data_IF_621121800050
#
_entry.id   IF_621121800050
#
_cell.length_a   1.000
_cell.length_b   1.000
_cell.length_c   1.000
_cell.angle_alpha   90.00
_cell.angle_beta   90.00
_cell.angle_gamma   90.00
#
_symmetry.space_group_name_H-M   'P 1'
#
loop_
_entity.id
_entity.type
_entity.pdbx_description
1 polymer ?
#
# COMPACT_ATOMS: atom_id res chain seq x y z
N UNK A 1 14.94 6.52 -15.39
CA UNK A 1 14.52 6.49 -14.29
C UNK A 1 13.16 6.36 -14.08
N UNK A 2 12.18 7.23 -14.72
CA UNK A 2 11.06 7.76 -14.65
C UNK A 2 10.37 5.76 -15.17
N UNK A 3 10.75 5.85 -16.65
CA UNK A 3 10.65 5.13 -17.34
C UNK A 3 10.51 3.60 -16.87
N UNK A 4 11.59 2.83 -16.60
CA UNK A 4 12.08 1.93 -15.75
C UNK A 4 11.30 1.82 -14.51
N UNK A 5 10.53 2.90 -13.68
CA UNK A 5 10.14 2.03 -12.70
C UNK A 5 8.51 2.21 -13.05
N UNK A 6 7.93 3.18 -14.81
CA UNK A 6 6.79 2.65 -15.21
C UNK A 6 6.91 1.07 -15.98
N UNK A 7 7.75 0.94 -16.71
CA UNK A 7 8.13 -0.57 -16.83
C UNK A 7 7.81 -1.65 -15.76
N UNK A 8 8.40 -1.23 -14.60
CA UNK A 8 8.03 -1.91 -13.16
C UNK A 8 6.81 -2.42 -12.75
N UNK A 9 6.27 -0.89 -12.83
CA UNK A 9 5.05 -1.35 -12.29
C UNK A 9 3.46 -1.59 -13.32
N UNK A 10 3.82 -1.64 -14.45
CA UNK A 10 3.26 -2.59 -15.43
C UNK A 10 3.07 -3.33 -14.80
N UNK A 11 4.50 -4.33 -14.81
CA UNK A 11 4.40 -6.15 -14.61
C UNK A 11 4.08 -6.27 -13.08
N UNK A 12 4.08 -5.65 -12.33
CA UNK A 12 3.79 -5.73 -10.90
C UNK A 12 2.16 -5.52 -10.46
N UNK A 13 1.23 -4.52 -11.80
CA UNK A 13 -0.44 -4.82 -11.68
C UNK A 13 -0.46 -6.34 -12.54
N UNK A 14 0.26 -7.09 -13.03
CA UNK A 14 0.21 -8.21 -13.67
C UNK A 14 0.65 -9.01 -12.71
N UNK A 15 1.01 -9.25 -11.94
CA UNK A 15 1.62 -10.53 -10.68
C UNK A 15 1.07 -10.12 -9.60
N UNK A 16 0.46 -8.91 -9.20
CA UNK A 16 -0.50 -8.57 -8.23
C UNK A 16 -2.28 -9.57 -8.53
N UNK A 17 -2.63 -9.19 -9.31
CA UNK A 17 -3.39 -9.96 -9.78
C UNK A 17 -3.45 -11.34 -10.04
N UNK A 18 -2.23 -12.01 -11.17
CA UNK A 18 -1.79 -13.13 -10.59
C UNK A 18 -1.64 -14.01 -9.70
N UNK A 19 -1.09 -13.32 -8.75
CA UNK A 19 -0.61 -14.09 -7.24
C UNK A 19 -1.83 -14.16 -6.59
N UNK A 20 -2.92 -13.31 -5.90
CA UNK A 20 -3.92 -13.14 -5.11
C UNK A 20 -4.89 -14.51 -6.32
N UNK A 21 -5.56 -14.46 -7.26
CA UNK A 21 -6.09 -15.37 -7.81
C UNK A 21 -5.79 -16.81 -7.32
N UNK A 22 -3.84 -16.97 -8.04
CA UNK A 22 -3.46 -18.19 -8.08
C UNK A 22 -3.93 -18.68 -6.27
N UNK A 23 -3.31 -18.00 -5.33
CA UNK A 23 -3.40 -18.32 -4.17
C UNK A 23 -4.68 -18.62 -3.67
N UNK A 24 -6.19 -17.68 -3.95
CA UNK A 24 -7.11 -18.42 -3.56
C UNK A 24 -7.42 -19.70 -4.60
N UNK A 25 -7.17 -20.11 -6.02
CA UNK A 25 -7.46 -21.19 -6.35
C UNK A 25 -6.38 -22.33 -6.39
N UNK A 26 -5.75 -22.45 -5.11
CA UNK A 26 -4.73 -23.32 -4.47
C UNK A 26 -5.09 -23.06 -2.99
N UNK A 27 -5.63 -22.34 -2.42
CA UNK A 27 -5.79 -22.99 -1.41
C UNK A 27 -7.72 -22.86 -0.95
N UNK A 28 -8.12 -22.15 -1.60
CA UNK A 28 -9.48 -21.51 -1.55
C UNK A 28 -9.42 -21.51 0.43
N UNK A 29 -8.77 -20.54 0.81
CA UNK A 29 -8.70 -20.04 1.98
C UNK A 29 -8.51 -18.31 1.95
N UNK A 30 -9.21 -17.62 3.01
CA UNK A 30 -8.48 -16.25 3.24
C UNK A 30 -7.36 -16.27 3.84
N UNK A 31 -6.68 -17.11 4.93
CA UNK A 31 -5.83 -17.33 5.58
C UNK A 31 -4.69 -17.44 4.66
N UNK A 32 -5.11 -18.17 3.71
CA UNK A 32 -3.72 -18.95 2.25
C UNK A 32 -3.05 -17.29 1.67
N UNK A 33 -4.69 -16.76 0.95
CA UNK A 33 -4.48 -15.32 0.47
C UNK A 33 -3.81 -13.95 1.57
N UNK A 34 -4.28 -14.31 2.98
CA UNK A 34 -3.65 -13.09 3.74
C UNK A 34 -2.19 -13.63 4.04
N UNK A 35 -1.91 -14.69 3.54
CA UNK A 35 0.20 -15.63 4.01
C UNK A 35 0.83 -15.21 2.77
N UNK A 36 0.28 -14.61 1.62
CA UNK A 36 1.22 -14.13 0.63
C UNK A 36 1.46 -12.66 1.29
N UNK A 37 0.34 -12.06 1.90
CA UNK A 37 1.04 -10.21 1.94
C UNK A 37 1.08 -10.24 3.34
N UNK A 38 1.57 -11.51 3.90
CA UNK A 38 2.33 -11.32 5.17
C UNK A 38 3.68 -11.56 4.64
N UNK A 39 4.38 -12.79 3.76
CA UNK A 39 5.10 -12.85 2.99
C UNK A 39 6.00 -11.52 2.16
N UNK A 40 4.82 -10.70 1.48
CA UNK A 40 5.50 -10.05 0.78
C UNK A 40 5.86 -8.26 2.61
N UNK A 41 5.32 -8.36 3.21
CA UNK A 41 5.45 -7.32 4.06
C UNK A 41 6.48 -7.64 5.43
N UNK A 42 6.85 -9.13 5.69
CA UNK A 42 7.88 -9.19 6.53
C UNK A 42 9.19 -9.20 5.94
N UNK A 43 9.92 -9.51 4.56
CA UNK A 43 10.86 -8.75 4.15
C UNK A 43 11.11 -7.55 4.40
N UNK A 44 10.36 -6.76 4.06
CA UNK A 44 10.46 -5.04 4.10
C UNK A 44 11.00 -4.86 5.76
N UNK A 45 10.08 -5.53 6.64
CA UNK A 45 10.41 -5.02 7.84
C UNK A 45 11.81 -5.38 8.41
N UNK A 46 11.82 -6.85 7.85
CA UNK A 46 13.38 -7.66 7.97
C UNK A 46 14.64 -6.28 7.55
N UNK A 47 14.56 -6.25 6.07
CA UNK A 47 15.32 -6.02 5.41
C UNK A 47 15.71 -4.13 5.50
N UNK A 48 14.61 -3.57 6.04
CA UNK A 48 14.48 -2.19 6.10
C UNK A 48 15.59 -1.69 6.64
N UNK A 49 16.29 -1.83 8.15
CA UNK A 49 17.64 -1.42 8.52
C UNK A 49 18.98 -1.68 7.42
N UNK A 50 18.70 -2.90 6.45
CA UNK A 50 19.81 -3.37 5.70
C UNK A 50 20.02 -2.18 4.15
N UNK A 51 19.06 -2.48 4.15
CA UNK A 51 18.65 -1.29 2.60
C UNK A 51 19.41 0.06 2.69
N UNK A 52 19.30 0.78 3.79
CA UNK A 52 20.00 2.03 4.22
C UNK A 52 21.48 1.75 3.67
N UNK A 53 22.00 0.87 4.52
CA UNK A 53 23.55 0.82 4.25
C UNK A 53 24.27 -0.31 3.12
N UNK A 54 23.15 -0.86 2.23
CA UNK A 54 23.36 -1.36 1.32
C UNK A 54 22.93 0.16 -0.07
N UNK A 55 22.72 1.44 0.21
CA UNK A 55 22.45 2.06 -0.91
C UNK A 55 23.73 3.33 -0.30
N UNK A 56 24.05 3.27 0.97
CA UNK A 56 25.34 3.69 1.57
C UNK A 56 26.99 3.37 0.81
N UNK A 57 26.88 2.11 0.46
CA UNK A 57 27.74 1.34 0.14
C UNK A 57 27.93 1.26 -1.16
N UNK A 58 26.92 1.06 -1.96
CA UNK A 58 26.68 0.61 -3.23
C UNK A 58 26.19 1.79 -3.87
N UNK A 59 26.74 2.20 -5.18
CA UNK A 59 25.83 3.22 -6.30
C UNK A 59 24.29 2.71 -6.24
N UNK A 60 23.21 4.16 -5.95
CA UNK A 60 22.14 3.83 -6.02
C UNK A 60 21.50 3.00 -7.56
N UNK A 61 22.39 3.00 -8.49
CA UNK A 61 22.04 2.51 -9.61
C UNK A 61 22.02 0.77 -9.86
N UNK A 62 23.17 0.70 -8.86
CA UNK A 62 23.82 -0.76 -9.25
C UNK A 62 22.96 -1.34 -8.15
N UNK A 63 22.67 -1.32 -7.08
CA UNK A 63 21.94 -1.65 -6.15
C UNK A 63 20.29 -2.22 -6.69
N UNK A 64 19.32 -0.57 -7.80
CA UNK A 64 18.73 -1.28 -8.35
C UNK A 64 18.26 -2.18 -9.32
N UNK A 65 19.49 -2.42 -10.28
CA UNK A 65 19.63 -3.01 -11.12
C UNK A 65 20.25 -5.03 -10.68
N UNK A 66 21.11 -4.46 -9.76
CA UNK A 66 20.71 -6.13 -9.17
C UNK A 66 19.66 -6.75 -8.69
N UNK A 67 18.81 -5.44 -7.76
CA UNK A 67 17.32 -6.20 -7.40
C UNK A 67 16.53 -6.04 -8.29
N UNK A 68 16.77 -5.65 -9.55
CA UNK A 68 15.84 -5.93 -10.98
C UNK A 68 15.74 -7.11 -11.55
N UNK A 69 17.62 -7.92 -11.48
CA UNK A 69 17.72 -9.19 -12.32
C UNK A 69 17.26 -10.25 -11.33
N UNK A 70 17.48 -9.75 -9.97
CA UNK A 70 17.37 -11.26 -8.81
C UNK A 70 15.39 -11.02 -8.71
N UNK A 71 14.51 -9.89 -9.14
CA UNK A 71 12.70 -10.11 -9.22
C UNK A 71 12.94 -10.67 -10.73
N UNK A 72 13.77 -10.43 -11.82
CA UNK A 72 13.54 -11.29 -12.97
C UNK A 72 13.63 -13.01 -13.01
N UNK A 73 14.43 -13.20 -12.36
CA UNK A 73 15.01 -14.41 -11.83
C UNK A 73 13.71 -15.39 -11.29
N UNK A 74 13.39 -14.57 -9.94
CA UNK A 74 12.43 -15.26 -8.74
C UNK A 74 10.94 -15.04 -9.72
N UNK A 75 10.39 -14.10 -10.32
CA UNK A 75 9.38 -14.10 -11.26
C UNK A 75 9.41 -14.93 -12.41
N UNK A 76 10.68 -15.50 -13.20
CA UNK A 76 10.10 -16.12 -14.07
C UNK A 76 10.59 -17.73 -13.61
N UNK A 77 11.20 -17.75 -12.16
CA UNK A 77 10.92 -19.30 -11.69
C UNK A 77 9.50 -19.04 -10.59
N UNK A 78 8.62 -18.77 -10.63
CA UNK A 78 7.03 -18.67 -10.11
C UNK A 78 6.53 -20.08 -11.40
N UNK A 79 6.38 -19.92 -11.99
CA UNK A 79 5.55 -20.94 -13.38
C UNK A 79 5.64 -22.23 -12.52
N UNK A 80 7.52 -22.61 -12.14
CA UNK A 80 7.46 -23.80 -11.91
C UNK A 80 7.38 -24.30 -10.63
N UNK A 81 7.08 -23.40 -9.66
CA UNK A 81 6.57 -23.98 -7.97
C UNK A 81 5.17 -22.97 -8.22
N UNK A 82 4.35 -23.36 -9.27
CA UNK A 82 2.84 -22.31 -8.84
C UNK A 82 2.10 -23.85 -8.45
N UNK A 83 2.47 -25.23 -8.37
CA UNK A 83 1.33 -25.63 -7.34
C UNK A 83 2.54 -25.91 -6.33
N UNK A 84 2.82 -25.64 -5.45
CA UNK A 84 2.91 -25.22 -3.90
C UNK A 84 3.06 -24.09 -3.54
N UNK A 85 2.28 -24.25 -2.14
CA UNK A 85 1.45 -23.09 -1.73
C UNK A 85 3.33 -22.22 -1.23
N UNK A 86 3.77 -23.40 -0.42
CA UNK A 86 5.29 -23.00 0.39
C UNK A 86 5.61 -22.06 -1.04
N UNK A 87 6.00 -22.82 -1.95
CA UNK A 87 6.85 -22.09 -2.97
C UNK A 87 6.55 -20.88 -3.55
N UNK A 88 5.11 -20.49 -3.40
CA UNK A 88 4.58 -19.77 -4.21
C UNK A 88 4.77 -17.99 -2.85
N UNK A 89 4.56 -18.85 -1.48
CA UNK A 89 4.99 -17.52 -0.27
C UNK A 89 6.66 -17.23 -0.37
N UNK A 90 7.34 -18.18 -0.74
CA UNK A 90 8.95 -18.29 -1.20
C UNK A 90 9.34 -17.37 -2.18
N UNK A 91 8.28 -17.10 -3.23
CA UNK A 91 8.68 -16.29 -3.93
C UNK A 91 8.10 -15.08 -3.98
N UNK A 92 6.97 -14.91 -3.77
CA UNK A 92 6.48 -13.52 -2.73
C UNK A 92 7.58 -12.98 -1.71
N UNK A 93 7.98 -13.04 -0.70
CA UNK A 93 9.40 -13.34 0.11
C UNK A 93 10.46 -12.66 -0.56
N UNK A 94 11.06 -13.43 -1.40
CA UNK A 94 12.42 -13.41 -2.47
C UNK A 94 11.57 -11.86 -3.34
N UNK A 95 10.80 -11.92 -3.47
CA UNK A 95 10.40 -10.52 -4.46
C UNK A 95 10.21 -9.19 -3.37
N UNK A 96 9.96 -9.22 -2.86
CA UNK A 96 9.55 -8.47 -1.63
C UNK A 96 10.99 -8.03 -1.04
N UNK A 97 11.54 -9.02 -0.69
CA UNK A 97 12.77 -8.92 -0.39
C UNK A 97 14.10 -7.84 -1.13
N UNK A 98 14.13 -8.14 -2.56
CA UNK A 98 14.36 -7.42 -3.62
C UNK A 98 13.74 -6.00 -3.64
N UNK A 99 12.36 -6.22 -3.61
CA UNK A 99 11.59 -4.61 -3.49
C UNK A 99 12.14 -3.28 -2.35
N UNK A 100 12.42 -4.38 -1.44
CA UNK A 100 12.86 -3.55 -0.18
C UNK A 100 14.12 -3.11 -0.20
N UNK A 101 15.50 -3.17 -0.82
CA UNK A 101 16.76 -3.04 -1.52
C UNK A 101 16.47 -1.76 -2.81
N UNK A 102 15.85 -2.47 -3.50
CA UNK A 102 14.87 -1.26 -4.84
C UNK A 102 14.55 0.23 -4.58
N UNK A 103 13.55 -0.53 -3.50
CA UNK A 103 12.87 1.29 -3.17
C UNK A 103 13.49 2.11 -2.68
N UNK A 104 14.54 2.25 -1.64
CA UNK A 104 15.47 3.20 -0.60
C UNK A 104 16.50 3.36 -1.72
N UNK A 105 17.06 2.54 -2.59
CA UNK A 105 17.78 3.21 -3.94
C UNK A 105 17.08 3.92 -4.91
N UNK A 106 15.99 3.83 -5.07
CA UNK A 106 15.05 4.57 -5.61
C UNK A 106 15.43 5.95 -5.24
N UNK A 107 14.92 6.28 -4.37
CA UNK A 107 14.74 7.13 -3.57
C UNK A 107 15.93 8.49 -3.22
N UNK A 108 16.51 7.62 -3.10
CA UNK A 108 18.50 8.10 -3.02
C UNK A 108 18.65 8.44 -4.48
N UNK A 109 18.39 7.93 -5.98
CA UNK A 109 19.31 8.14 -6.74
C UNK A 109 18.06 9.29 -7.66
N UNK A 110 16.61 9.80 -7.61
CA UNK A 110 15.44 10.69 -7.41
C UNK A 110 16.40 12.29 -7.61
N UNK A 111 17.00 12.95 -6.32
CA UNK A 111 17.28 13.55 -6.42
C UNK A 111 18.46 14.06 -7.20
N UNK A 112 19.41 13.38 -7.63
CA UNK A 112 20.29 13.23 -8.07
C UNK A 112 20.64 13.38 -9.46
N UNK A 113 18.90 12.88 -10.07
CA UNK A 113 19.07 12.90 -11.32
C UNK A 113 17.63 14.33 -12.16
N UNK A 114 17.68 14.72 -10.79
CA UNK A 114 16.70 15.81 -11.06
C UNK A 114 16.82 17.24 -10.55
N UNK A 115 16.53 18.54 -10.90
CA UNK A 115 16.76 19.80 -10.09
C UNK A 115 15.42 20.36 -8.95
N UNK A 116 15.66 20.56 -8.00
CA UNK A 116 14.42 20.18 -6.63
C UNK A 116 13.54 20.51 -7.11
N UNK A 117 13.51 21.86 -8.38
CA UNK A 117 12.20 22.06 -8.97
C UNK A 117 11.40 21.10 -9.74
N UNK A 118 11.91 20.33 -10.05
CA UNK A 118 11.34 19.05 -11.25
C UNK A 118 11.18 18.01 -10.15
N UNK A 119 11.29 17.50 -8.77
CA UNK A 119 11.26 16.69 -7.74
C UNK A 119 9.71 16.30 -7.82
N UNK A 120 9.13 17.58 -7.57
CA UNK A 120 7.77 17.02 -7.67
C UNK A 120 6.96 16.69 -8.77
N UNK A 121 7.51 17.14 -9.70
CA UNK A 121 6.93 16.77 -11.32
C UNK A 121 7.53 14.96 -11.24
N UNK A 122 8.87 14.67 -11.06
CA UNK A 122 8.98 13.72 -10.82
C UNK A 122 8.45 12.61 -9.80
N UNK A 123 8.24 12.84 -8.82
CA UNK A 123 7.18 11.88 -7.69
C UNK A 123 6.13 11.77 -8.10
N UNK A 124 5.29 13.25 -8.43
CA UNK A 124 4.09 12.83 -9.24
C UNK A 124 3.54 12.17 -10.33
N UNK A 125 5.02 11.86 -11.46
CA UNK A 125 5.02 10.98 -12.16
C UNK A 125 5.11 9.40 -12.19
N UNK A 126 5.36 9.07 -11.09
CA UNK A 126 6.15 7.48 -10.94
C UNK A 126 4.68 7.90 -10.59
N UNK A 127 3.92 8.12 -9.79
CA UNK A 127 2.56 7.96 -8.74
C UNK A 127 1.66 8.09 -9.54
N UNK A 128 1.65 8.51 -10.67
CA UNK A 128 0.00 8.71 -11.58
C UNK A 128 0.40 7.90 -12.71
N UNK A 129 1.61 7.28 -12.85
CA UNK A 129 2.47 5.53 -13.62
C UNK A 129 1.65 4.83 -13.11
N UNK A 130 1.83 4.74 -11.57
CA UNK A 130 1.58 3.43 -10.94
C UNK A 130 -0.19 3.57 -11.20
N UNK A 131 -0.44 4.47 -10.86
CA UNK A 131 -2.11 4.53 -10.41
C UNK A 131 -2.35 4.14 -11.72
N UNK A 132 -2.08 4.47 -13.05
CA UNK A 132 -2.97 4.80 -14.26
C UNK A 132 -2.47 2.50 -14.59
N UNK A 133 -1.05 2.33 -14.43
CA UNK A 133 -1.18 1.37 -14.49
C UNK A 133 -2.05 0.10 -14.11
N UNK A 134 -2.92 0.63 -12.76
CA UNK A 134 -3.78 0.01 -11.94
C UNK A 134 -5.02 0.11 -12.78
N UNK A 135 -5.23 1.10 -13.02
CA UNK A 135 -6.82 1.52 -13.94
C UNK A 135 -6.62 1.03 -15.58
N UNK A 136 -5.69 0.50 -15.98
CA UNK A 136 -5.62 -0.18 -17.51
C UNK A 136 -4.80 -1.70 -17.03
N UNK A 137 -3.96 -1.90 -16.53
CA UNK A 137 -3.26 -3.10 -16.84
C UNK A 137 -4.09 -4.18 -15.40
N UNK A 138 -4.66 -3.72 -14.56
CA UNK A 138 -5.67 -4.83 -13.77
C UNK A 138 -6.50 -5.90 -14.70
N UNK A 139 -7.40 -4.97 -15.65
CA UNK A 139 -8.42 -5.55 -16.11
C UNK A 139 -7.53 -6.09 -17.27
N UNK A 140 -6.84 -5.71 -17.66
CA UNK A 140 -5.91 -6.48 -18.93
C UNK A 140 -5.17 -8.12 -17.92
N UNK A 141 -4.59 -7.67 -17.00
CA UNK A 141 -4.51 -8.91 -16.55
C UNK A 141 -5.25 -10.03 -15.76
N UNK A 142 -6.36 -9.33 -15.42
CA UNK A 142 -7.18 -10.29 -14.96
C UNK A 142 -8.05 -10.83 -16.60
N UNK A 143 -7.99 -10.59 -17.45
CA UNK A 143 -8.75 -11.27 -18.85
C UNK A 143 -7.19 -11.84 -19.37
N UNK A 144 -6.03 -12.10 -19.46
CA UNK A 144 -4.89 -12.76 -19.51
C UNK A 144 -4.86 -13.71 -18.91
N UNK A 145 -4.94 -13.91 -17.49
CA UNK A 145 -4.96 -14.73 -16.34
C UNK A 145 -6.56 -15.98 -16.30
N UNK A 146 -7.42 -15.14 -17.27
CA UNK A 146 -8.80 -15.97 -17.41
C UNK A 146 -8.84 -16.72 -19.18
N UNK A 147 -7.84 -15.93 -19.81
CA UNK A 147 -7.95 -16.96 -21.05
C UNK A 147 -6.70 -17.83 -21.29
N UNK A 148 -5.41 -17.28 -20.95
CA UNK A 148 -4.53 -18.14 -21.45
C UNK A 148 -3.83 -18.61 -19.76
N UNK A 149 -3.97 -17.96 -18.99
CA UNK A 149 -3.59 -18.44 -17.52
C UNK A 149 -2.39 -17.67 -16.72
N UNK A 150 -2.07 -17.83 -15.41
CA UNK A 150 -1.38 -17.50 -14.69
C UNK A 150 0.07 -17.55 -15.52
N UNK A 151 1.00 -18.25 -16.31
CA UNK A 151 2.58 -18.11 -16.58
C UNK A 151 2.43 -16.91 -16.96
N UNK A 152 1.74 -16.90 -17.86
CA UNK A 152 1.85 -15.86 -19.34
C UNK A 152 1.94 -14.52 -18.37
N UNK A 153 1.09 -13.85 -16.91
CA UNK A 153 1.22 -12.85 -16.34
C UNK A 153 2.28 -12.75 -15.24
N UNK A 154 3.14 -13.93 -15.33
CA UNK A 154 4.61 -13.81 -14.40
C UNK A 154 5.74 -13.68 -15.37
N UNK A 155 5.29 -14.32 -17.16
CA UNK A 155 6.78 -13.77 -17.81
C UNK A 155 6.68 -12.13 -17.99
N UNK A 156 5.13 -10.98 -18.64
CA UNK A 156 5.17 -10.04 -18.09
C UNK A 156 5.86 -9.35 -17.84
N UNK A 157 5.68 -9.76 -15.99
CA UNK A 157 5.90 -9.38 -15.12
C UNK A 157 7.54 -9.52 -14.97
N UNK A 158 8.39 -10.51 -15.19
CA UNK A 158 9.14 -10.67 -15.72
C UNK A 158 10.13 -9.96 -16.83
N UNK A 159 9.86 -10.22 -17.29
CA UNK A 159 9.90 -9.19 -18.55
C UNK A 159 10.04 -7.50 -18.41
N UNK A 160 9.09 -7.25 -17.73
CA UNK A 160 9.15 -5.62 -17.29
C UNK A 160 10.27 -5.48 -16.14
N UNK A 161 10.65 -6.29 -15.85
CA UNK A 161 12.11 -6.01 -14.63
C UNK A 161 13.43 -6.27 -15.52
N UNK A 162 13.09 -7.10 -16.46
CA UNK A 162 14.20 -7.01 -17.50
C UNK A 162 14.58 -5.82 -18.03
N UNK A 163 13.51 -5.00 -18.51
CA UNK A 163 13.30 -4.09 -18.79
C UNK A 163 13.72 -2.41 -18.21
N UNK A 164 13.12 -2.73 -17.17
CA UNK A 164 14.25 -1.96 -16.41
C UNK A 164 15.42 -2.19 -15.45
N UNK A 165 15.77 -3.07 -15.70
CA UNK A 165 17.40 -3.21 -15.23
C UNK A 165 17.92 -2.62 -16.57
N UNK A 166 17.83 -2.97 -17.83
CA UNK A 166 18.47 -2.54 -19.25
C UNK A 166 18.72 -0.51 -19.14
N UNK A 167 17.67 -0.41 -18.52
CA UNK A 167 17.28 1.28 -18.98
C UNK A 167 17.56 1.47 -17.33
N UNK A 168 17.56 1.11 -16.41
CA UNK A 168 18.60 1.56 -15.55
C UNK A 168 19.97 1.20 -15.36
N UNK A 169 20.48 0.05 -16.02
CA UNK A 169 21.63 -0.16 -16.35
C UNK A 169 22.75 1.15 -17.11
N UNK A 170 21.65 2.09 -18.17
CA UNK A 170 22.08 3.00 -18.98
C UNK A 170 22.48 4.07 -18.05
N UNK A 171 22.34 4.12 -16.79
CA UNK A 171 21.98 5.62 -15.83
C UNK A 171 23.55 5.51 -15.02
N UNK A 172 24.31 6.92 -14.94
CA UNK A 172 25.73 6.96 -14.46
C UNK A 172 25.18 7.62 -13.42
N UNK A 173 25.23 7.39 -12.14
CA UNK A 173 25.39 8.32 -10.89
C UNK A 173 26.53 7.65 -9.90
N UNK A 174 27.12 8.77 -9.86
CA UNK A 174 28.54 8.64 -9.18
C UNK A 174 27.70 8.12 -7.35
N UNK A 175 28.95 7.77 -6.94
CA UNK A 175 27.91 7.55 -5.27
C UNK A 175 27.80 8.69 -4.57
N UNK A 176 26.70 9.13 -3.87
CA UNK A 176 25.95 10.00 -3.03
C UNK A 176 27.40 10.21 -2.12
N UNK A 177 27.86 10.88 -1.91
CA UNK A 177 28.71 11.35 -0.75
C UNK A 177 27.75 10.42 0.41
N UNK A 178 28.47 10.27 1.34
CA UNK A 178 28.03 9.11 2.45
C UNK A 178 27.53 10.17 4.20
N UNK A 179 26.18 10.42 3.87
CA UNK A 179 26.03 11.65 5.42
C UNK A 179 25.98 10.33 6.10
N UNK A 180 26.72 11.04 7.66
CA UNK A 180 26.53 10.98 8.31
C UNK A 180 25.52 9.48 8.64
N UNK A 181 25.49 8.59 9.49
CA UNK A 181 24.64 7.21 10.44
C UNK A 181 23.43 7.88 10.51
N UNK A 182 22.65 7.50 9.65
CA UNK A 182 21.26 7.52 10.27
C UNK A 182 20.97 6.44 11.43
N UNK A 183 20.47 7.23 12.25
CA UNK A 183 20.41 6.31 13.63
C UNK A 183 19.16 5.32 13.34
N UNK A 184 19.14 4.14 13.61
CA UNK A 184 18.40 2.44 13.08
C UNK A 184 16.98 3.36 13.47
N UNK A 185 16.25 2.77 12.43
CA UNK A 185 14.78 3.13 12.17
C UNK A 185 14.19 2.85 13.67
N UNK A 186 14.67 1.92 14.37
CA UNK A 186 14.15 0.96 15.53
C UNK A 186 13.87 2.57 16.33
N UNK A 187 15.03 2.73 16.67
CA UNK A 187 15.52 4.12 17.80
C UNK A 187 14.24 5.05 17.18
N UNK A 188 14.27 5.53 16.37
CA UNK A 188 13.76 6.96 15.51
C UNK A 188 11.79 6.28 15.79
N UNK A 189 11.33 5.26 15.59
CA UNK A 189 10.13 5.08 15.57
C UNK A 189 10.15 4.52 17.36
N UNK A 190 10.94 4.18 18.17
CA UNK A 190 10.54 4.78 19.72
C UNK A 190 10.35 5.67 20.20
N UNK A 191 11.02 6.56 19.62
CA UNK A 191 11.37 8.28 20.32
C UNK A 191 10.13 8.80 20.00
N UNK A 192 9.48 8.47 18.67
CA UNK A 192 8.28 9.04 17.74
C UNK A 192 7.25 8.61 18.38
N UNK A 193 7.16 7.33 19.50
CA UNK A 193 6.11 6.73 20.07
C UNK A 193 6.56 7.75 21.76
N UNK A 194 6.96 8.07 22.23
CA UNK A 194 7.22 8.72 23.17
C UNK A 194 7.02 10.22 23.09
N UNK A 195 7.34 11.02 21.71
CA UNK A 195 6.49 12.30 21.90
C UNK A 195 4.97 12.09 21.16
N UNK A 196 4.82 10.83 20.34
CA UNK A 196 2.98 10.57 20.50
C UNK A 196 2.36 10.54 21.62
N UNK A 197 3.07 9.64 22.00
CA UNK A 197 2.00 9.53 23.79
C UNK A 197 2.32 10.78 24.59
N UNK A 198 3.30 11.57 24.62
CA UNK A 198 2.96 13.09 25.29
C UNK A 198 2.02 14.17 24.44
N UNK A 199 1.44 14.02 23.21
CA UNK A 199 0.53 14.65 22.70
C UNK A 199 -0.74 14.29 22.49
N UNK A 200 -1.99 14.76 22.86
CA UNK A 200 -3.23 14.44 22.77
C UNK A 200 -3.73 14.19 20.84
N UNK A 201 -3.59 15.00 20.67
CA UNK A 201 -4.16 15.13 18.96
C UNK A 201 -3.44 13.60 18.53
N UNK A 202 -1.74 13.85 18.14
CA UNK A 202 -1.19 12.37 18.02
C UNK A 202 -2.21 11.31 18.19
N UNK A 203 -2.26 11.16 19.70
CA UNK A 203 -2.15 9.75 20.45
C UNK A 203 -4.10 9.57 19.96
N UNK A 204 -4.84 10.37 19.58
CA UNK A 204 -5.84 10.28 18.75
C UNK A 204 -5.95 9.87 17.52
N UNK A 205 -5.20 10.48 16.75
CA UNK A 205 -4.29 10.06 15.18
C UNK A 205 -3.87 9.03 15.13
N UNK A 206 -3.08 8.24 16.40
CA UNK A 206 -2.75 6.95 16.35
C UNK A 206 -3.08 6.02 16.65
N UNK A 207 -4.49 6.28 17.42
CA UNK A 207 -5.39 5.30 17.67
C UNK A 207 -6.51 4.78 16.37
N UNK A 208 -6.83 5.99 15.90
CA UNK A 208 -7.82 6.13 14.24
C UNK A 208 -7.06 5.40 13.44
N UNK A 209 -5.39 5.52 13.39
CA UNK A 209 -4.65 5.04 12.36
C UNK A 209 -4.46 3.68 12.34
N UNK A 210 -4.61 2.99 13.86
CA UNK A 210 -4.57 1.59 14.32
C UNK A 210 -5.76 0.91 13.64
N UNK A 211 -7.06 1.21 14.31
CA UNK A 211 -8.58 1.12 13.58
C UNK A 211 -8.13 0.74 12.06
N UNK A 212 -7.90 2.21 11.59
CA UNK A 212 -7.52 1.90 9.93
C UNK A 212 -6.57 1.10 9.17
N UNK A 213 -5.51 0.68 9.89
CA UNK A 213 -4.90 -0.13 9.40
C UNK A 213 -5.52 -1.47 9.97
N UNK A 214 -5.99 -2.24 10.75
CA UNK A 214 -7.09 -3.29 11.57
C UNK A 214 -8.06 -3.45 10.08
N UNK A 215 -8.53 -2.80 10.03
CA UNK A 215 -9.36 -2.46 8.84
C UNK A 215 -8.87 -3.03 7.17
N UNK A 216 -7.96 -2.00 6.76
CA UNK A 216 -7.63 -2.23 5.74
C UNK A 216 -6.65 -3.19 5.48
N UNK A 217 -6.27 -3.88 6.25
CA UNK A 217 -5.34 -5.47 6.24
C UNK A 217 -6.01 -6.06 5.36
N UNK A 218 -7.00 -6.50 5.77
CA UNK A 218 -7.69 -7.96 5.52
C UNK A 218 -9.05 -7.40 4.67
N UNK A 219 -9.72 -6.55 4.99
CA UNK A 219 -10.29 -5.85 3.91
C UNK A 219 -9.81 -5.33 2.06
N UNK A 220 -8.48 -5.10 1.65
CA UNK A 220 -7.59 -5.29 0.89
C UNK A 220 -7.18 -6.27 0.63
N UNK A 221 -6.41 -6.91 1.20
CA UNK A 221 -6.07 -8.30 1.27
C UNK A 221 -6.77 -9.63 0.13
N UNK A 222 -8.44 -9.74 1.14
CA UNK A 222 -9.17 -10.36 0.71
C UNK A 222 -10.14 -9.90 0.02
N UNK A 223 -9.84 -8.92 -1.06
CA UNK A 223 -11.00 -8.61 -2.26
C UNK A 223 -11.04 -9.81 -3.12
N UNK A 224 -10.18 -10.18 -3.12
CA UNK A 224 -10.09 -11.58 -4.62
C UNK A 224 -11.02 -12.69 -4.03
N UNK A 225 -11.16 -13.05 -2.43
CA UNK A 225 -11.86 -13.87 -2.23
C UNK A 225 -13.61 -13.23 -2.33
N UNK A 226 -13.73 -11.94 -1.90
CA UNK A 226 -15.02 -11.38 -2.51
C UNK A 226 -15.47 -11.15 -3.57
N UNK A 227 -14.67 -10.97 -4.78
CA UNK A 227 -14.81 -11.04 -6.29
C UNK A 227 -15.48 -12.36 -6.32
N UNK A 228 -14.81 -13.39 -5.76
CA UNK A 228 -15.19 -15.05 -6.21
C UNK A 228 -16.26 -15.76 -5.18
N UNK A 229 -16.28 -15.53 -4.26
CA UNK A 229 -17.14 -15.99 -3.36
C UNK A 229 -18.29 -15.37 -3.62
N UNK A 230 -18.53 -13.84 -3.39
CA UNK A 230 -19.86 -12.92 -2.78
C UNK A 230 -20.14 -12.81 -3.98
N UNK A 231 -19.63 -12.15 -5.46
CA UNK A 231 -20.04 -11.27 -6.23
C UNK A 231 -19.92 -12.92 -7.51
N UNK A 232 -19.15 -14.02 -7.19
CA UNK A 232 -19.47 -15.24 -8.60
C UNK A 232 -18.44 -13.95 -9.61
N UNK A 233 -17.55 -13.83 -9.74
CA UNK A 233 -17.30 -12.95 -10.56
C UNK A 233 -15.58 -13.83 -10.96
N UNK A 234 -15.07 -14.44 -12.05
CA UNK A 234 -13.75 -14.81 -12.49
C UNK A 234 -12.61 -13.57 -12.36
N UNK A 235 -11.09 -14.09 -12.84
CA UNK A 235 -10.30 -13.45 -13.02
C UNK A 235 -10.79 -11.79 -13.68
N UNK A 236 -11.31 -11.81 -14.70
CA UNK A 236 -11.34 -9.88 -15.19
C UNK A 236 -12.65 -9.86 -13.91
N UNK A 237 -12.89 -9.77 -13.56
CA UNK A 237 -13.75 -9.14 -12.55
C UNK A 237 -12.83 -8.84 -11.24
N UNK A 238 -11.91 -9.48 -10.83
CA UNK A 238 -11.22 -9.17 -10.16
C UNK A 238 -10.30 -7.98 -10.73
N UNK A 239 -9.78 -7.76 -11.82
CA UNK A 239 -8.90 -7.21 -12.49
C UNK A 239 -9.68 -5.62 -12.65
N UNK A 240 -11.08 -6.01 -12.64
CA UNK A 240 -11.90 -4.71 -12.80
C UNK A 240 -11.91 -3.65 -12.00
N UNK A 241 -12.02 -4.87 -10.46
CA UNK A 241 -12.83 -4.23 -9.05
C UNK A 241 -11.40 -3.39 -8.65
N UNK A 242 -9.85 -3.83 -8.90
CA UNK A 242 -8.67 -2.86 -9.16
C UNK A 242 -8.74 -1.98 -9.48
N UNK A 243 -8.75 -2.09 -10.86
CA UNK A 243 -9.09 -1.08 -11.78
C UNK A 243 -10.60 0.86 -11.31
N UNK A 244 -11.09 0.04 -10.34
CA UNK A 244 -12.61 0.74 -9.97
C UNK A 244 -11.30 1.55 -8.58
N UNK A 245 -11.02 0.63 -7.74
CA UNK A 245 -10.13 1.75 -6.73
C UNK A 245 -9.09 2.38 -7.14
N UNK A 246 -8.45 1.68 -8.63
CA UNK A 246 -7.73 3.02 -9.64
C UNK A 246 -8.18 4.18 -9.52
N UNK A 247 -9.58 4.29 -10.49
CA UNK A 247 -10.47 5.31 -10.61
C UNK A 247 -10.49 6.42 -9.61
N UNK A 248 -11.12 5.86 -8.01
CA UNK A 248 -11.43 6.43 -6.73
C UNK A 248 -9.77 7.03 -6.66
N UNK A 249 -9.02 6.40 -6.47
CA UNK A 249 -7.72 6.95 -6.10
C UNK A 249 -7.29 7.99 -7.10
N UNK A 250 -7.26 7.71 -8.19
CA UNK A 250 -6.82 9.35 -8.74
C UNK A 250 -7.99 10.43 -8.70
N UNK A 251 -9.45 10.40 -8.71
CA UNK A 251 -9.97 11.03 -8.48
C UNK A 251 -10.15 11.56 -7.08
N UNK A 252 -9.90 11.32 -6.12
CA UNK A 252 -10.14 11.61 -4.75
C UNK A 252 -9.08 12.63 -4.28
N UNK A 253 -8.14 12.58 -4.81
CA UNK A 253 -7.27 13.82 -4.00
C UNK A 253 -7.61 15.54 -5.15
N UNK A 254 -8.40 15.29 -6.12
CA UNK A 254 -8.88 16.22 -7.07
C UNK A 254 -9.75 17.06 -6.63
N UNK A 255 -11.16 15.84 -6.42
CA UNK A 255 -12.28 16.24 -5.58
C UNK A 255 -11.91 17.03 -4.37
N UNK A 256 -10.55 16.33 -3.48
CA UNK A 256 -10.55 17.00 -2.49
C UNK A 256 -10.35 18.32 -1.82
N UNK A 257 -9.27 18.91 -3.26
CA UNK A 257 -8.55 20.10 -3.74
C UNK A 257 -9.97 20.88 -4.04
N UNK A 258 -10.95 20.56 -4.40
CA UNK A 258 -12.28 21.35 -4.50
C UNK A 258 -13.24 21.42 -3.25
N UNK A 259 -13.00 21.02 -2.47
CA UNK A 259 -14.40 20.71 -1.60
C UNK A 259 -13.99 20.95 -0.69
N UNK A 260 -12.27 21.03 -0.11
CA UNK A 260 -11.60 21.67 1.15
C UNK A 260 -11.60 23.21 1.10
N UNK A 261 -12.51 23.35 2.21
CA UNK A 261 -12.37 25.00 2.26
C UNK A 261 -11.71 25.36 3.26
N UNK A 262 -11.34 24.39 4.68
CA UNK A 262 -10.01 24.14 5.61
C UNK A 262 -9.94 22.94 6.19
N UNK A 263 -8.24 22.39 5.77
CA UNK A 263 -8.07 21.38 6.14
C UNK A 263 -8.35 20.99 7.21
N UNK A 264 -8.45 21.50 8.12
CA UNK A 264 -8.56 21.41 9.31
C UNK A 264 -10.01 21.11 10.04
N UNK A 265 -10.54 21.24 9.40
CA UNK A 265 -12.21 20.62 9.94
C UNK A 265 -12.22 19.27 9.69
N UNK A 266 -12.98 18.55 10.87
CA UNK A 266 -12.76 17.65 11.28
C UNK A 266 -13.55 16.72 10.17
N UNK A 267 -14.41 16.71 9.51
CA UNK A 267 -15.15 16.14 8.41
C UNK A 267 -13.99 15.63 7.17
N UNK A 268 -13.21 16.90 6.71
CA UNK A 268 -12.02 16.75 5.91
C UNK A 268 -11.42 15.51 6.48
N UNK A 269 -10.92 15.13 7.48
CA UNK A 269 -9.47 14.09 8.25
C UNK A 269 -10.43 12.86 8.59
N UNK A 270 -11.76 12.81 8.63
CA UNK A 270 -12.73 11.47 9.53
C UNK A 270 -13.83 11.33 8.35
N UNK A 271 -14.25 12.22 7.46
CA UNK A 271 -14.82 11.81 6.48
C UNK A 271 -14.31 10.67 5.39
N UNK A 272 -13.17 10.56 5.47
CA UNK A 272 -12.67 9.51 4.29
C UNK A 272 -12.80 7.73 5.19
N UNK A 273 -12.32 8.24 6.35
CA UNK A 273 -12.84 6.48 7.43
C UNK A 273 -14.42 6.51 6.81
N UNK A 274 -15.36 7.22 7.20
CA UNK A 274 -17.28 7.26 6.87
C UNK A 274 -17.19 6.95 5.87
N UNK A 275 -16.48 7.11 4.45
CA UNK A 275 -16.87 7.02 3.03
C UNK A 275 -16.61 5.30 3.11
N UNK A 276 -15.16 5.05 3.47
CA UNK A 276 -14.26 3.68 3.61
C UNK A 276 -14.95 2.84 4.38
N UNK A 277 -15.76 3.10 5.53
CA UNK A 277 -16.79 2.46 6.38
C UNK A 277 -18.19 2.27 5.38
N UNK A 278 -18.47 3.32 4.81
CA UNK A 278 -19.97 2.96 3.96
C UNK A 278 -19.55 1.87 2.69
N UNK A 279 -18.49 2.01 2.36
CA UNK A 279 -18.19 0.90 1.05
C UNK A 279 -17.72 -0.45 1.45
N UNK A 280 -17.31 -0.68 2.59
CA UNK A 280 -17.04 -1.64 3.35
C UNK A 280 -18.51 -2.80 3.97
N UNK A 281 -19.44 -1.68 4.20
CA UNK A 281 -20.92 -2.17 4.91
C UNK A 281 -21.67 -2.12 3.45
N UNK A 282 -21.43 -1.91 2.15
CA UNK A 282 -21.85 -1.57 0.90
C UNK A 282 -21.67 -3.10 0.55
N UNK A 283 -20.02 -3.48 0.42
CA UNK A 283 -19.68 -4.69 0.02
C UNK A 283 -19.92 -6.06 1.15
N UNK A 284 -19.85 -5.89 2.16
CA UNK A 284 -20.61 -6.44 3.32
C UNK A 284 -22.32 -7.36 2.83
N UNK A 285 -23.00 -6.35 2.37
CA UNK A 285 -24.59 -6.36 2.52
C UNK A 285 -25.20 -6.71 0.81
N UNK A 286 -24.17 -5.98 -0.06
CA UNK A 286 -24.88 -6.38 -1.32
C UNK A 286 -24.09 -6.89 -2.51
N UNK A 287 -25.33 -8.17 -2.72
CA UNK A 287 -24.42 -9.09 -3.49
C UNK A 287 -24.54 -9.01 -5.58
N UNK A 288 -25.21 -7.30 -5.54
CA UNK A 288 -25.16 -6.92 -7.42
C UNK A 288 -23.93 -6.10 -7.30
N UNK A 289 -23.25 -7.01 -8.45
CA UNK A 289 -22.02 -7.08 -8.86
C UNK A 289 -21.60 -5.27 -9.47
N UNK A 290 -22.42 -4.73 -9.77
CA UNK A 290 -22.25 -3.72 -10.19
C UNK A 290 -22.41 -2.41 -9.31
N UNK A 291 -23.10 -2.35 -8.40
CA UNK A 291 -23.14 -1.65 -7.51
C UNK A 291 -21.64 -1.84 -6.36
N UNK A 292 -21.61 -3.18 -5.92
CA UNK A 292 -20.02 -4.02 -5.42
C UNK A 292 -18.73 -2.64 -6.11
N UNK A 293 -18.85 -3.47 -7.45
CA UNK A 293 -17.41 -2.67 -8.14
C UNK A 293 -17.95 -1.11 -8.30
N UNK A 294 -18.85 -0.72 -8.14
CA UNK A 294 -19.26 0.94 -8.02
C UNK A 294 -18.67 1.50 -7.14
N UNK A 295 -18.90 1.23 -5.88
CA UNK A 295 -18.20 1.44 -4.59
C UNK A 295 -16.78 1.00 -4.03
N UNK A 296 -16.31 0.50 -4.88
CA UNK A 296 -14.90 0.07 -4.95
C UNK A 296 -13.87 1.46 -5.43
N UNK A 297 -14.69 2.10 -6.18
CA UNK A 297 -14.06 3.43 -6.97
C UNK A 297 -14.35 4.96 -5.31
N UNK A 298 -15.54 4.50 -4.38
CA UNK A 298 -15.59 5.00 -3.39
C UNK A 298 -14.28 4.76 -2.45
N UNK A 299 -14.00 3.62 -2.42
CA UNK A 299 -13.14 3.11 -1.61
C UNK A 299 -11.35 3.55 -1.55
N UNK A 300 -10.98 3.67 -2.94
CA UNK A 300 -9.88 4.30 -4.03
C UNK A 300 -9.80 5.74 -3.17
N UNK A 301 -10.96 6.36 -3.67
CA UNK A 301 -11.06 7.84 -3.39
C UNK A 301 -11.29 7.95 -1.81
N UNK A 302 -12.05 7.52 -1.31
CA UNK A 302 -11.53 7.29 0.60
C UNK A 302 -10.27 7.21 0.74
N UNK A 303 -9.56 6.08 0.60
CA UNK A 303 -8.32 6.00 0.69
C UNK A 303 -6.91 6.68 0.44
N UNK A 304 -7.41 7.39 -0.86
CA UNK A 304 -6.21 8.40 -1.50
C UNK A 304 -6.34 9.49 -0.87
N UNK A 305 -7.59 10.31 -0.68
CA UNK A 305 -7.84 12.10 -0.27
C UNK A 305 -7.76 11.43 1.71
N UNK A 306 -7.94 10.07 2.31
CA UNK A 306 -7.55 9.81 3.31
C UNK A 306 -5.98 9.91 3.73
N UNK A 307 -4.98 9.27 3.00
CA UNK A 307 -3.88 9.82 3.15
C UNK A 307 -3.42 11.22 3.23
N UNK A 308 -4.14 12.12 1.90
CA UNK A 308 -3.79 13.50 1.87
C UNK A 308 -4.02 13.72 3.35
N UNK A 309 -4.85 14.19 3.63
CA UNK A 309 -5.53 14.71 5.21
C UNK A 309 -4.83 14.36 6.01
N UNK A 310 -4.79 13.17 6.37
CA UNK A 310 -3.92 12.85 8.00
C UNK A 310 -2.48 12.92 7.52
N UNK A 311 -1.98 12.77 6.96
CA UNK A 311 -0.34 13.19 6.53
C UNK A 311 -0.19 14.66 6.54
N UNK A 312 -1.11 15.48 5.95
CA UNK A 312 -1.18 16.73 6.20
C UNK A 312 -1.29 17.88 7.56
N UNK A 313 -1.93 16.60 8.34
CA UNK A 313 -2.23 16.78 9.69
C UNK A 313 -1.48 16.29 10.60
N UNK A 314 -0.96 15.71 10.25
CA UNK A 314 -0.02 15.00 10.75
C UNK A 314 1.89 16.00 10.86
N UNK A 315 1.84 16.41 10.00
CA UNK A 315 2.63 17.27 9.61
C UNK A 315 2.60 18.57 10.25
N UNK A 316 0.69 18.95 10.64
CA UNK A 316 0.73 20.41 11.36
C UNK A 316 1.20 20.46 12.54
N UNK A 317 0.86 19.35 13.34
CA UNK A 317 0.18 18.82 14.56
C UNK A 317 1.66 18.35 15.05
N UNK A 318 3.14 18.25 14.38
CA UNK A 318 4.09 17.78 14.63
C UNK A 318 5.28 18.71 14.27
N UNK A 319 5.87 19.03 15.78
CA UNK A 319 7.10 19.76 15.94
C UNK A 319 8.20 19.14 14.46
N UNK A 320 8.63 20.31 13.88
CA UNK A 320 9.34 20.47 12.89
C UNK A 320 10.74 19.01 12.73
N UNK A 321 11.52 18.94 14.07
CA UNK A 321 12.73 18.70 14.77
C UNK A 321 12.04 16.71 15.17
N UNK A 322 10.65 16.90 15.33
CA UNK A 322 10.30 15.58 15.70
C UNK A 322 9.49 14.65 14.50
N UNK A 323 9.23 15.24 13.02
CA UNK A 323 8.78 14.79 12.46
C UNK A 323 9.02 13.40 11.45
N UNK A 324 10.29 13.17 11.46
CA UNK A 324 10.54 12.36 10.59
C UNK A 324 10.78 10.52 12.17
N UNK A 325 10.32 10.92 13.56
CA UNK A 325 10.70 10.08 14.30
C UNK A 325 8.96 9.53 14.32
N UNK A 326 8.30 10.77 14.73
CA UNK A 326 7.03 10.46 14.34
C UNK A 326 6.14 9.70 13.40
N UNK A 327 6.69 10.29 11.95
CA UNK A 327 6.25 9.39 10.94
C UNK A 327 6.34 8.12 10.73
N UNK A 328 7.93 7.38 11.29
CA UNK A 328 8.11 6.43 11.21
C UNK A 328 7.33 5.47 12.71
N UNK A 329 6.85 6.07 13.38
CA UNK A 329 5.96 5.61 14.85
C UNK A 329 4.38 5.32 13.99
N UNK A 330 4.48 6.15 12.87
CA UNK A 330 3.24 5.97 12.67
C UNK A 330 3.21 5.30 11.66
N UNK A 331 4.16 4.37 10.55
CA UNK A 331 4.21 3.62 9.51
C UNK A 331 3.95 2.53 10.73
N UNK A 332 5.35 2.39 11.71
CA UNK A 332 4.97 1.25 12.51
C UNK A 332 3.51 0.60 12.81
N UNK A 333 3.09 1.57 13.44
CA UNK A 333 1.41 1.20 14.13
C UNK A 333 0.57 1.19 12.50
N UNK A 334 1.03 1.52 11.44
CA UNK A 334 0.32 1.38 10.15
C UNK A 334 0.76 -0.41 9.87
N UNK A 335 1.74 -0.75 9.66
CA UNK A 335 2.45 -2.15 9.20
C UNK A 335 2.05 -3.29 9.89
N UNK A 336 2.15 -3.29 11.67
CA UNK A 336 1.25 -3.88 12.77
C UNK A 336 0.38 -4.15 12.81
N UNK A 337 -0.94 -3.03 12.64
CA UNK A 337 -2.34 -3.48 12.50
C UNK A 337 -2.59 -4.20 11.62
N UNK A 338 -2.00 -3.55 10.20
CA UNK A 338 -2.22 -4.23 8.73
C UNK A 338 -1.54 -5.62 9.23
N UNK A 339 -0.79 -6.28 9.49
CA UNK A 339 -0.33 -7.60 9.10
C UNK A 339 -1.32 -8.45 10.66
N UNK A 340 -1.65 -7.57 11.91
CA UNK A 340 -2.66 -8.27 12.91
C UNK A 340 -4.59 -8.74 11.97
N UNK A 341 -4.39 -7.40 11.55
CA UNK A 341 -5.54 -7.17 9.91
C UNK A 341 -5.82 -8.79 9.49
N UNK A 342 -4.57 -9.26 8.78
CA UNK A 342 -4.56 -10.38 7.72
C UNK A 342 -4.81 -11.67 8.85
N UNK A 343 -3.95 -11.78 9.96
CA UNK A 343 -4.03 -12.72 10.49
C UNK A 343 -5.97 -13.16 10.83
N UNK A 344 -5.73 -12.22 11.81
CA UNK A 344 -7.36 -12.16 12.38
C UNK A 344 -8.54 -11.88 11.18
N UNK A 345 -8.20 -11.25 10.17
CA UNK A 345 -9.46 -11.28 8.99
C UNK A 345 -9.07 -12.53 8.11
N UNK A 346 -7.95 -13.07 7.83
CA UNK A 346 -7.99 -14.47 7.00
C UNK A 346 -8.67 -15.46 7.73
N UNK A 347 -8.38 -15.84 9.12
CA UNK A 347 -8.99 -16.21 9.79
C UNK A 347 -10.72 -16.31 9.96
N UNK A 348 -11.11 -14.91 10.43
CA UNK A 348 -12.48 -14.44 10.28
C UNK A 348 -13.42 -15.18 8.64
N UNK A 349 -12.69 -15.00 7.77
CA UNK A 349 -12.81 -15.08 6.44
C UNK A 349 -13.43 -16.59 6.29
N UNK A 350 -12.47 -17.85 6.82
CA UNK A 350 -12.19 -19.19 6.63
C UNK A 350 -13.70 -19.58 8.25
N UNK A 351 -13.50 -18.81 9.26
CA UNK A 351 -14.46 -18.92 9.89
C UNK A 351 -15.96 -18.75 9.65
N UNK A 352 -16.49 -17.43 9.34
CA UNK A 352 -17.42 -16.91 9.33
C UNK A 352 -17.99 -16.19 8.08
N UNK A 353 -16.60 -16.56 6.91
CA UNK A 353 -16.96 -15.77 5.74
C UNK A 353 -16.79 -15.10 5.49
N UNK A 354 -16.10 -14.11 4.17
CA UNK A 354 -15.87 -12.95 3.64
C UNK A 354 -16.38 -11.67 4.36
N UNK A 355 -18.01 -11.78 4.66
CA UNK A 355 -19.32 -11.02 4.69
C UNK A 355 -18.67 -10.75 6.40
N UNK A 356 -18.23 -11.15 6.88
CA UNK A 356 -18.18 -10.82 8.37
C UNK A 356 -16.54 -10.01 8.73
N UNK A 357 -15.89 -10.21 7.35
CA UNK A 357 -14.45 -9.23 6.97
C UNK A 357 -15.11 -7.79 7.26
N UNK A 358 -15.79 -7.79 5.70
CA UNK A 358 -15.95 -6.11 5.76
C UNK A 358 -17.06 -5.91 6.56
N UNK A 359 -17.85 -6.29 7.20
CA UNK A 359 -18.51 -6.24 8.49
C UNK A 359 -17.76 -5.09 9.36
N UNK A 360 -17.18 -5.92 10.17
CA UNK A 360 -15.91 -5.69 11.00
C UNK A 360 -14.96 -4.44 10.24
N UNK A 361 -14.44 -4.98 9.43
CA UNK A 361 -13.92 -3.77 8.60
C UNK A 361 -14.66 -1.74 8.77
N UNK A 362 -16.14 -2.02 8.43
CA UNK A 362 -16.93 -1.12 8.60
C UNK A 362 -16.96 -0.32 10.13
N UNK A 363 -17.28 -1.12 10.82
CA UNK A 363 -17.57 -0.92 12.58
C UNK A 363 -15.52 -0.46 12.79
N UNK A 364 -14.43 -0.93 12.36
CA UNK A 364 -13.29 -0.51 12.79
C UNK A 364 -13.11 1.32 12.24
N UNK A 365 -13.40 1.35 10.90
CA UNK A 365 -13.83 2.61 10.35
C UNK A 365 -14.51 3.38 11.32
N UNK A 366 -15.80 3.32 11.40
CA UNK A 366 -16.48 3.90 12.25
C UNK A 366 -16.03 4.54 13.62
N UNK A 367 -15.66 3.25 14.13
CA UNK A 367 -14.73 3.52 15.89
C UNK A 367 -13.45 4.51 15.33
N UNK A 368 -12.55 4.54 14.06
CA UNK A 368 -11.75 5.11 13.75
C UNK A 368 -11.98 6.80 13.70
N UNK A 369 -12.94 7.00 12.96
CA UNK A 369 -13.77 8.61 12.79
C UNK A 369 -14.22 8.63 14.29
N UNK A 370 -14.66 7.99 15.14
CA UNK A 370 -15.07 8.60 16.03
C UNK A 370 -14.58 8.74 17.51
N UNK A 371 -13.55 8.19 17.33
CA UNK A 371 -12.59 8.50 18.28
C UNK A 371 -11.10 9.23 17.54
N UNK A 372 -11.25 9.75 16.39
CA UNK A 372 -10.24 10.90 16.06
C UNK A 372 -10.96 12.35 16.49
N UNK A 373 -12.39 11.94 15.90
CA UNK A 373 -13.12 13.62 15.97
C UNK A 373 -13.39 13.57 17.90
N UNK A 374 -13.34 12.81 18.81
CA UNK A 374 -13.47 13.29 20.26
C UNK A 374 -12.43 13.87 20.68
N UNK A 375 -11.07 13.15 19.89
CA UNK A 375 -9.67 13.72 20.33
C UNK A 375 -9.28 15.23 19.97
N UNK A 376 -10.10 15.46 18.58
CA UNK A 376 -9.97 16.86 18.46
C UNK A 376 -10.78 18.01 18.72
N UNK A 377 -11.77 17.58 19.23
CA UNK A 377 -12.66 18.32 19.12
C UNK A 377 -12.39 19.15 20.71
N UNK A 378 -12.18 18.21 21.69
CA UNK A 378 -11.89 18.62 23.29
C UNK A 378 -10.18 19.54 23.37
N UNK A 379 -9.22 19.02 22.13
CA UNK A 379 -8.68 20.40 21.69
C UNK A 379 -8.59 21.57 21.78
N UNK A 380 -9.60 21.44 21.44
CA UNK A 380 -10.47 23.25 20.51
C UNK A 380 -10.76 23.98 21.28
N UNK A 381 -11.75 23.13 22.38
CA UNK A 381 -12.41 23.55 23.49
C UNK A 381 -10.84 24.93 24.83
N UNK A 382 -10.34 23.43 24.99
CA UNK A 382 -9.03 23.87 25.72
C UNK A 382 -8.31 25.13 25.40
N UNK A 383 -7.90 25.21 24.26
CA UNK A 383 -7.14 26.19 23.74
C UNK A 383 -8.28 27.82 23.60
N UNK A 384 -9.72 27.52 23.16
CA UNK A 384 -10.47 28.91 23.21
C UNK A 384 -10.78 29.31 24.80
N UNK A 385 -10.81 28.33 25.67
CA UNK A 385 -10.63 28.77 27.09
C UNK A 385 -9.31 29.35 27.49
N UNK A 386 -7.98 29.00 27.00
CA UNK A 386 -6.38 29.78 27.70
C UNK A 386 -6.16 31.25 27.10
N UNK A 387 -7.49 31.44 25.83
CA UNK A 387 -7.12 33.31 24.98
C UNK A 387 -8.20 33.80 26.05
#
# INVERSE_FOLDING_TARGET
MWAARTASAWGDAFATVALGLLVWDRTGSGLGVAGVIVAEIVPVLLLAPFAGVAVDWFSPVRVMVVADLARVLVAAGLPLVAGSVPGIYAVAFAMSAASALFNPAASAALPALVNEEELIAGNSGIWTAAVLSQIVLAPAAGAVVATVGYGLAFWVNAASFAVSALLLSRLHLLRPAADAARAAWWHQARDGIRVLAGHRVLRALAAGQALAALSAGATSALLVVLIRERLGRGPAGYGIALACIGVGAAAGPLLLTRLITDPRKPAFIFGPYLLRAAVDAVLASVRVPVVALGSLAGYGGGTSAGAVTFNSLLQAETPPAARGRVFAAFDLIWQLGRLASLGLGGWLADAAGITAVYAAGAALLVAAALIGRAGLTDHRHHQEKRR
#
